data_IF_798853153712
#
_entry.id   IF_798853153712
#
_cell.length_a   1.000
_cell.length_b   1.000
_cell.length_c   1.000
_cell.angle_alpha   90.00
_cell.angle_beta   90.00
_cell.angle_gamma   90.00
#
_symmetry.space_group_name_H-M   'P 1'
#
loop_
_entity.id
_entity.type
_entity.pdbx_description
1 polymer ?
#
# COMPACT_ATOMS: atom_id res chain seq x y z
N UNK A 1 12.96 29.52 9.21
CA UNK A 1 12.10 30.62 8.66
C UNK A 1 10.61 30.15 8.59
N UNK A 2 9.91 31.20 9.18
CA UNK A 2 8.42 31.15 8.30
C UNK A 2 7.49 30.18 8.59
N UNK A 3 6.39 30.43 10.34
CA UNK A 3 5.19 30.18 9.88
C UNK A 3 4.52 30.62 8.86
N UNK A 4 3.36 30.39 8.53
CA UNK A 4 2.68 31.34 7.84
C UNK A 4 0.70 30.65 8.47
N UNK A 5 0.46 30.95 9.00
CA UNK A 5 -1.45 30.42 8.77
C UNK A 5 -2.19 31.38 7.86
N UNK A 6 -3.04 31.14 7.50
CA UNK A 6 -4.51 31.81 7.16
C UNK A 6 -5.40 31.19 6.55
N UNK A 7 -6.76 31.82 7.35
CA UNK A 7 -8.15 31.66 6.85
C UNK A 7 -8.48 32.84 7.51
N UNK A 8 -9.57 33.50 7.21
CA UNK A 8 -10.75 33.17 6.59
C UNK A 8 -11.90 33.81 5.90
N UNK A 9 -13.11 33.69 5.76
CA UNK A 9 -14.00 34.59 5.38
C UNK A 9 -15.20 35.08 4.23
N UNK A 10 -16.58 35.29 4.72
CA UNK A 10 -17.08 35.28 2.92
C UNK A 10 -18.18 34.53 2.93
N UNK A 11 -19.38 34.48 3.11
CA UNK A 11 -20.41 35.47 3.90
C UNK A 11 -21.38 35.98 2.97
N UNK A 12 -22.62 35.32 3.63
CA UNK A 12 -24.22 35.61 3.50
C UNK A 12 -24.74 34.80 4.22
N UNK A 13 -25.58 34.96 5.29
CA UNK A 13 -26.85 35.98 5.34
C UNK A 13 -27.92 35.27 4.60
N UNK A 14 -29.54 34.90 5.22
CA UNK A 14 -30.80 34.76 5.11
C UNK A 14 -31.75 33.95 5.68
N UNK A 15 -32.54 34.68 6.07
CA UNK A 15 -33.72 34.29 6.74
C UNK A 15 -34.40 35.50 7.97
N UNK A 16 -35.70 34.91 8.13
CA UNK A 16 -36.64 33.90 7.94
C UNK A 16 -37.82 34.43 7.26
N UNK A 17 -39.11 34.23 7.62
CA UNK A 17 -39.92 32.98 8.17
C UNK A 17 -40.84 32.60 7.05
N UNK A 18 -42.47 31.90 6.93
CA UNK A 18 -42.65 31.37 8.12
C UNK A 18 -43.88 30.31 7.54
N UNK A 19 -44.48 29.64 7.68
CA UNK A 19 -45.67 29.41 9.34
C UNK A 19 -46.81 28.27 9.02
N UNK A 20 -47.75 27.97 10.59
CA UNK A 20 -47.92 26.92 10.54
C UNK A 20 -49.70 26.85 10.52
N UNK A 21 -49.91 25.54 10.45
CA UNK A 21 -51.22 25.03 10.87
C UNK A 21 -51.58 23.86 10.15
N UNK A 22 -51.59 22.65 10.38
CA UNK A 22 -51.94 21.57 10.16
C UNK A 22 -52.33 19.51 10.92
N UNK A 23 -53.05 19.80 12.19
CA UNK A 23 -52.68 18.68 12.78
C UNK A 23 -54.05 17.71 12.96
N UNK A 24 -53.06 16.14 12.55
CA UNK A 24 -53.75 15.09 12.79
C UNK A 24 -52.67 13.79 12.73
N UNK A 25 -51.87 13.06 13.70
CA UNK A 25 -52.58 11.84 14.23
C UNK A 25 -53.24 10.60 13.49
N UNK A 26 -52.46 9.70 13.60
CA UNK A 26 -51.67 8.78 14.78
C UNK A 26 -51.55 7.66 14.63
N UNK A 27 -50.70 6.87 15.54
CA UNK A 27 -49.82 5.43 15.62
C UNK A 27 -49.81 4.45 14.15
N UNK A 28 -48.80 3.45 13.94
CA UNK A 28 -48.14 2.65 14.15
C UNK A 28 -46.90 2.40 14.47
N UNK A 29 -46.07 2.22 15.63
CA UNK A 29 -45.02 1.98 16.20
C UNK A 29 -43.84 0.87 14.86
N UNK A 30 -43.30 1.86 14.55
CA UNK A 30 -41.67 1.35 14.09
C UNK A 30 -40.54 2.65 14.69
N UNK A 31 -39.40 2.16 15.10
CA UNK A 31 -38.52 3.41 15.21
C UNK A 31 -37.97 4.32 14.20
N UNK A 32 -37.60 5.13 14.64
CA UNK A 32 -36.64 5.90 12.96
C UNK A 32 -35.39 5.65 13.90
N UNK A 33 -34.35 5.46 13.18
CA UNK A 33 -32.66 6.15 13.43
C UNK A 33 -33.04 6.40 11.90
N UNK A 34 -33.04 7.51 11.49
CA UNK A 34 -33.00 8.64 10.44
C UNK A 34 -31.60 8.82 10.08
N UNK A 35 -30.81 9.00 9.10
CA UNK A 35 -29.68 9.94 8.48
C UNK A 35 -28.49 10.21 9.72
N UNK A 36 -27.39 8.98 9.52
CA UNK A 36 -25.99 9.84 8.97
C UNK A 36 -26.36 8.88 7.58
N UNK A 37 -25.48 8.86 6.16
CA UNK A 37 -24.96 10.38 5.71
C UNK A 37 -23.61 9.94 5.16
N UNK A 38 -23.10 10.35 4.54
CA UNK A 38 -22.13 10.43 3.47
C UNK A 38 -20.99 8.94 3.93
N UNK A 39 -21.37 7.99 4.13
CA UNK A 39 -20.78 6.70 4.31
C UNK A 39 -21.04 5.79 3.85
N UNK A 40 -21.16 5.73 1.96
CA UNK A 40 -19.95 5.04 0.88
C UNK A 40 -18.87 4.76 1.41
N UNK A 41 -18.56 4.66 2.72
CA UNK A 41 -17.20 4.38 3.33
C UNK A 41 -16.75 3.15 3.85
N UNK A 42 -18.02 2.00 3.41
CA UNK A 42 -17.09 0.87 3.47
C UNK A 42 -16.86 0.53 1.87
N UNK A 43 -17.03 1.47 0.86
CA UNK A 43 -16.13 1.29 -0.34
C UNK A 43 -15.33 2.24 -0.25
N UNK A 44 -14.51 2.84 0.86
CA UNK A 44 -13.03 2.84 1.36
C UNK A 44 -12.94 1.42 1.76
N UNK A 45 -12.82 0.31 1.12
CA UNK A 45 -11.73 -0.30 1.07
C UNK A 45 -10.36 1.08 -0.01
N UNK A 46 -9.83 1.45 0.94
CA UNK A 46 -8.53 2.53 0.41
C UNK A 46 -7.90 1.01 0.29
N UNK A 47 -7.54 0.80 -1.07
CA UNK A 47 -7.01 -0.06 -1.99
C UNK A 47 -5.47 0.25 -1.48
N UNK A 48 -5.17 -0.11 -0.48
CA UNK A 48 -3.57 0.15 -0.22
C UNK A 48 -3.17 -0.93 -1.35
N UNK A 49 -2.55 -0.39 -2.88
CA UNK A 49 -1.96 -0.49 -3.79
C UNK A 49 -0.88 -0.98 -3.38
N UNK A 50 -0.57 -2.22 -3.19
CA UNK A 50 0.53 -2.71 -2.54
C UNK A 50 1.35 -2.96 -3.86
N UNK A 51 2.54 -2.50 -4.08
CA UNK A 51 3.82 -2.80 -5.08
C UNK A 51 4.61 -3.85 -5.04
N UNK A 52 4.38 -4.96 -6.08
CA UNK A 52 5.53 -6.22 -6.11
C UNK A 52 6.63 -5.53 -6.90
N UNK A 53 7.83 -5.46 -5.97
CA UNK A 53 9.45 -5.40 -6.73
C UNK A 53 9.56 -6.71 -7.13
N UNK A 54 9.49 -7.72 -8.93
CA UNK A 54 9.90 -8.48 -8.92
C UNK A 54 11.02 -8.97 -9.74
N UNK A 55 12.06 -9.33 -9.21
CA UNK A 55 13.53 -9.34 -9.38
C UNK A 55 13.45 -10.96 -10.31
N UNK A 56 13.88 -11.14 -11.01
CA UNK A 56 14.47 -12.31 -11.81
C UNK A 56 15.84 -12.50 -11.81
N UNK A 57 16.24 -13.62 -11.49
CA UNK A 57 17.32 -13.50 -11.42
C UNK A 57 18.15 -15.30 -12.09
N UNK A 58 19.47 -15.32 -12.50
CA UNK A 58 19.96 -16.59 -12.62
C UNK A 58 20.94 -16.71 -11.61
N UNK A 59 21.03 -18.02 -10.80
CA UNK A 59 21.42 -18.54 -10.03
C UNK A 59 22.45 -19.62 -9.90
N UNK A 60 23.86 -19.36 -9.75
CA UNK A 60 24.85 -19.91 -9.90
C UNK A 60 25.44 -20.59 -8.55
N UNK A 61 25.09 -20.50 -7.75
CA UNK A 61 25.40 -21.03 -6.33
C UNK A 61 24.27 -20.56 -5.28
N UNK A 62 22.96 -21.83 -5.55
CA UNK A 62 21.87 -21.82 -4.47
C UNK A 62 22.43 -21.44 -2.88
N UNK A 63 23.51 -22.25 -2.24
CA UNK A 63 23.99 -22.15 -1.15
C UNK A 63 24.55 -20.86 -0.39
N UNK A 64 25.62 -20.15 -2.01
CA UNK A 64 25.98 -18.90 -1.26
C UNK A 64 24.96 -17.81 -0.99
N UNK A 65 23.98 -17.92 -2.61
CA UNK A 65 23.12 -16.85 -2.75
C UNK A 65 21.53 -17.00 -1.32
N UNK A 66 21.28 -18.22 -0.90
CA UNK A 66 20.65 -18.43 0.46
C UNK A 66 20.92 -17.93 1.39
N UNK A 67 22.83 -18.36 1.28
CA UNK A 67 22.83 -17.63 3.14
C UNK A 67 23.24 -16.04 3.33
N UNK A 68 23.52 -15.64 1.88
CA UNK A 68 23.02 -14.18 1.63
C UNK A 68 21.87 -13.28 2.28
N UNK A 69 21.02 -14.26 1.48
CA UNK A 69 19.58 -13.80 1.88
C UNK A 69 19.21 -14.15 3.13
N UNK A 70 19.92 -14.87 3.80
CA UNK A 70 19.49 -15.53 5.38
C UNK A 70 19.86 -14.43 6.08
N UNK A 71 21.79 -13.99 5.94
CA UNK A 71 22.14 -12.90 6.69
C UNK A 71 22.16 -11.38 6.18
N UNK A 72 21.77 -11.01 5.15
CA UNK A 72 21.85 -9.76 4.52
C UNK A 72 20.43 -9.13 3.93
N UNK A 73 20.21 -10.30 3.26
CA UNK A 73 18.82 -10.28 2.40
C UNK A 73 17.40 -9.74 2.69
N UNK A 74 17.38 -10.55 3.69
CA UNK A 74 15.93 -10.93 4.78
C UNK A 74 16.44 -9.43 5.41
N UNK A 75 17.12 -9.71 6.77
CA UNK A 75 17.26 -8.42 7.43
C UNK A 75 16.80 -7.25 6.61
N UNK A 76 17.62 -6.69 5.94
CA UNK A 76 17.57 -5.13 4.82
C UNK A 76 15.83 -5.43 4.65
N UNK A 77 15.54 -6.55 3.69
CA UNK A 77 14.20 -6.34 3.20
C UNK A 77 13.18 -6.23 4.62
N UNK A 78 13.12 -6.28 5.10
CA UNK A 78 12.13 -6.75 6.70
C UNK A 78 12.48 -4.96 7.18
N UNK A 79 13.63 -4.15 6.87
CA UNK A 79 13.51 -3.24 7.87
C UNK A 79 12.97 -1.95 6.88
N UNK A 80 12.81 -2.34 5.59
CA UNK A 80 12.44 -1.07 4.50
C UNK A 80 11.30 -0.80 5.36
N UNK A 81 10.51 0.72 5.25
CA UNK A 81 9.80 0.80 5.48
C UNK A 81 8.49 0.54 3.71
N UNK A 82 7.01 0.58 5.06
CA UNK A 82 6.10 -0.05 3.90
C UNK A 82 6.28 -1.64 3.83
N UNK A 83 7.54 -2.35 4.44
CA UNK A 83 7.17 -3.79 4.03
C UNK A 83 6.25 -4.71 4.33
N UNK A 84 5.72 -5.01 3.34
CA UNK A 84 4.86 -6.04 3.84
C UNK A 84 4.55 -7.60 3.91
N UNK A 85 5.72 -8.12 2.77
CA UNK A 85 6.16 -9.69 2.89
C UNK A 85 6.77 -10.00 1.58
N UNK A 86 8.02 -11.14 1.33
CA UNK A 86 8.89 -11.22 0.81
C UNK A 86 9.01 -12.48 0.52
N UNK A 87 9.01 -12.92 -0.80
CA UNK A 87 8.75 -14.36 -1.64
C UNK A 87 10.45 -14.84 -2.17
N UNK A 88 10.97 -15.76 -1.87
CA UNK A 88 12.15 -15.82 -2.87
C UNK A 88 11.94 -17.11 -3.37
N UNK A 89 11.80 -17.63 -4.67
CA UNK A 89 11.02 -18.59 -4.99
C UNK A 89 12.11 -19.19 -6.48
N UNK A 90 12.52 -20.52 -5.80
CA UNK A 90 13.39 -21.32 -7.54
C UNK A 90 12.31 -21.49 -8.03
N UNK A 91 12.77 -21.27 -9.10
CA UNK A 91 12.03 -21.38 -10.63
C UNK A 91 12.50 -23.09 -11.32
N UNK A 92 14.07 -22.87 -11.36
CA UNK A 92 14.50 -23.88 -11.77
C UNK A 92 16.00 -23.75 -10.96
N UNK A 93 16.92 -24.94 -11.28
CA UNK A 93 17.63 -25.06 -10.78
C UNK A 93 18.66 -23.93 -10.32
N UNK A 94 19.07 -23.17 -12.19
CA UNK A 94 19.73 -21.90 -12.05
C UNK A 94 18.50 -21.19 -12.34
N UNK A 95 17.26 -20.57 -11.71
CA UNK A 95 16.53 -19.55 -11.82
C UNK A 95 15.96 -19.17 -10.71
N UNK A 96 15.66 -18.33 -10.23
CA UNK A 96 15.33 -17.26 -8.78
C UNK A 96 14.13 -16.19 -9.70
N UNK A 97 13.21 -16.31 -8.87
CA UNK A 97 12.66 -14.93 -8.61
C UNK A 97 12.51 -14.31 -7.35
N UNK A 98 12.98 -12.91 -7.12
CA UNK A 98 12.23 -12.65 -5.74
C UNK A 98 11.10 -11.90 -6.13
N UNK A 99 9.94 -11.87 -5.31
CA UNK A 99 9.06 -10.58 -5.18
C UNK A 99 8.94 -10.51 -3.76
N UNK A 100 9.07 -9.47 -4.01
CA UNK A 100 9.06 -8.10 -2.65
C UNK A 100 8.02 -6.95 -2.45
N UNK A 101 6.73 -7.43 -1.55
CA UNK A 101 5.98 -6.86 -1.77
C UNK A 101 5.65 -5.44 -0.50
N UNK A 102 5.40 -4.43 -1.07
CA UNK A 102 5.52 -2.80 -0.70
C UNK A 102 3.75 -2.32 -0.06
N UNK A 103 3.97 -1.44 0.57
CA UNK A 103 2.37 -1.00 1.11
C UNK A 103 2.16 0.28 -0.13
N UNK A 104 3.53 0.97 -0.63
CA UNK A 104 3.66 1.82 -1.60
C UNK A 104 4.29 1.90 -2.69
N UNK A 105 3.84 2.28 -4.17
CA UNK A 105 4.98 2.25 -5.09
C UNK A 105 6.42 2.93 -4.13
N UNK A 106 6.53 3.93 -3.65
CA UNK A 106 7.85 4.92 -3.16
C UNK A 106 8.65 3.65 -2.47
N UNK A 107 8.12 3.02 -1.76
CA UNK A 107 9.02 2.09 -1.10
C UNK A 107 9.58 1.02 -1.50
N UNK A 108 8.74 0.37 -2.75
CA UNK A 108 8.86 -0.51 -3.87
C UNK A 108 10.34 0.23 -5.23
N UNK A 109 9.89 1.41 -5.47
CA UNK A 109 11.12 1.62 -5.84
C UNK A 109 12.22 2.33 -5.19
N UNK A 110 12.14 2.20 -4.05
CA UNK A 110 13.18 2.92 -3.04
C UNK A 110 14.14 1.16 -2.62
N UNK A 111 13.39 0.07 -2.42
CA UNK A 111 13.59 -1.50 -2.45
C UNK A 111 14.48 -1.48 -4.12
N UNK A 112 13.94 -1.34 -4.42
CA UNK A 112 15.07 -1.51 -6.00
C UNK A 112 16.02 -0.37 -6.26
N UNK A 113 16.02 0.69 -5.93
CA UNK A 113 16.94 1.24 -5.70
C UNK A 113 18.39 0.55 -4.44
N UNK A 114 17.86 0.25 -3.73
CA UNK A 114 18.54 -0.60 -2.59
C UNK A 114 19.02 -1.48 -2.92
N UNK A 115 18.55 -2.44 -3.85
CA UNK A 115 18.93 -3.65 -4.59
C UNK A 115 19.99 -3.31 -5.76
N UNK A 116 19.65 -2.00 -6.63
CA UNK A 116 21.17 -1.37 -6.96
C UNK A 116 22.17 -1.11 -6.78
N UNK A 117 21.91 -0.50 -5.29
CA UNK A 117 23.33 0.10 -4.68
C UNK A 117 23.95 -1.18 -3.58
N UNK A 118 23.28 -2.13 -3.53
CA UNK A 118 23.72 -3.26 -2.80
C UNK A 118 23.59 -4.53 -3.68
N UNK A 119 23.85 -5.02 -4.84
CA UNK A 119 23.21 -6.39 -5.39
C UNK A 119 24.05 -7.36 -4.84
N UNK A 120 23.05 -8.28 -5.16
CA UNK A 120 23.47 -9.97 -4.41
C UNK A 120 25.01 -10.34 -5.16
N UNK A 121 25.81 -11.08 -4.53
CA UNK A 121 27.10 -10.78 -4.93
C UNK A 121 27.31 -12.13 -6.00
N UNK A 122 28.04 -11.32 -7.37
CA UNK A 122 26.89 -11.72 -8.06
C UNK A 122 27.87 -13.23 -8.72
N UNK A 123 29.09 -13.22 -8.11
CA UNK A 123 29.61 -15.37 -8.13
C UNK A 123 28.32 -16.01 -7.65
N UNK A 124 27.22 -15.34 -7.05
CA UNK A 124 25.94 -16.25 -6.72
C UNK A 124 25.11 -16.20 -7.34
N UNK A 125 24.79 -15.02 -7.75
CA UNK A 125 23.26 -14.56 -8.38
C UNK A 125 23.66 -13.53 -9.50
N UNK A 126 23.20 -13.46 -10.74
CA UNK A 126 23.29 -12.80 -11.59
C UNK A 126 21.83 -12.10 -11.52
N UNK A 127 21.06 -10.46 -11.58
CA UNK A 127 20.23 -9.92 -11.77
C UNK A 127 19.62 -10.01 -12.78
N UNK A 128 18.70 -10.19 -14.22
CA UNK A 128 18.15 -10.40 -14.79
C UNK A 128 17.39 -9.70 -15.25
N UNK A 129 16.67 -9.33 -14.47
CA UNK A 129 15.27 -8.53 -14.69
C UNK A 129 14.69 -7.92 -13.57
N UNK A 130 14.99 -6.25 -13.13
CA UNK A 130 13.80 -5.64 -11.97
C UNK A 130 12.44 -5.06 -12.95
N UNK A 131 11.33 -5.35 -12.36
CA UNK A 131 10.30 -5.09 -12.59
C UNK A 131 9.67 -4.34 -11.68
N UNK A 132 8.61 -3.34 -11.60
CA UNK A 132 7.27 -3.25 -10.72
C UNK A 132 6.34 -3.25 -10.92
N UNK A 133 4.95 -3.56 -10.14
CA UNK A 133 3.77 -3.55 -10.50
C UNK A 133 3.22 -3.39 -9.65
N UNK A 134 1.90 -3.45 -9.80
CA UNK A 134 0.60 -3.65 -8.41
C UNK A 134 0.41 -5.04 -8.20
N UNK A 135 -0.01 -5.23 -6.93
CA UNK A 135 -0.61 -6.64 -6.28
C UNK A 135 -2.06 -6.01 -6.72
N UNK A 136 -2.58 -6.40 -7.40
CA UNK A 136 -4.24 -7.01 -7.75
C UNK A 136 -5.11 -7.83 -6.75
N UNK A 137 -4.69 -8.76 -5.98
CA UNK A 137 -5.11 -9.45 -5.05
C UNK A 137 -3.85 -10.50 -4.76
N UNK A 138 -4.14 -10.72 -3.28
CA UNK A 138 -3.61 -11.45 -2.52
C UNK A 138 -4.36 -12.49 -1.23
N UNK A 139 -4.15 -13.70 -1.18
CA UNK A 139 -4.64 -14.66 -0.44
C UNK A 139 -3.99 -15.56 0.75
#
# INVERSE_FOLDING_TARGET
>A
MAEIVFSPEGGRRGSPPDGPSGSRKSSSFQANAKRLGLLDLAARKEDISMHALVVRSTIHDFEQARNFLRQEGVPRVRQAPGFVTAHWVRLSENSGTSMIIFESEEAAHAGGEQLRANPPPSNAVTIDSVEIGEVVEQA
#
